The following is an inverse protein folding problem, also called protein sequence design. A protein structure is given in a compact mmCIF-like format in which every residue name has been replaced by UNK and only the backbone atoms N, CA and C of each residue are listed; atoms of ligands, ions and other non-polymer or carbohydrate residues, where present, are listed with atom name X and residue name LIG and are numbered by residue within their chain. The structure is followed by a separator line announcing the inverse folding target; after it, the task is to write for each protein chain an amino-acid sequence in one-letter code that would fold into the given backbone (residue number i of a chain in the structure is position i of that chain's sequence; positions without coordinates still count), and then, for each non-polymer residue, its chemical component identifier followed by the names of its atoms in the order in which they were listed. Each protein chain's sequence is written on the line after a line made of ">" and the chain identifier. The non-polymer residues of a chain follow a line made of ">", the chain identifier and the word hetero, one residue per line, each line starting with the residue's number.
data_IF_091282055058
#
_entry.id   IF_091282055058
#
_cell.length_a   1.000
_cell.length_b   1.000
_cell.length_c   1.000
_cell.angle_alpha   90.00
_cell.angle_beta   90.00
_cell.angle_gamma   90.00
#
_symmetry.space_group_name_H-M   'P 1'
#
loop_
_entity.id
_entity.type
_entity.pdbx_description
1 polymer ?
#
# COMPACT_ATOMS: atom_id res chain seq x y z
N UNK A 1 17.28 0.14 10.70
CA UNK A 1 16.69 -0.40 11.62
C UNK A 1 17.22 -1.94 12.68
N UNK A 2 16.93 -2.26 13.31
CA UNK A 2 17.63 -3.32 14.07
C UNK A 2 16.49 -4.54 14.26
N UNK A 3 16.63 -5.10 13.28
CA UNK A 3 15.38 -5.91 13.16
C UNK A 3 16.02 -7.44 14.35
N UNK A 4 14.73 -7.16 15.41
CA UNK A 4 14.28 -7.71 16.28
C UNK A 4 12.89 -8.61 16.46
N UNK A 5 12.53 -9.93 15.20
CA UNK A 5 12.05 -10.54 14.91
C UNK A 5 11.18 -11.48 16.49
N UNK A 6 10.05 -11.05 16.67
CA UNK A 6 9.24 -11.81 17.57
C UNK A 6 8.16 -12.73 17.12
N UNK A 7 7.58 -12.62 16.08
CA UNK A 7 6.25 -13.38 15.67
C UNK A 7 6.36 -13.74 14.20
N UNK A 8 5.22 -14.80 13.62
CA UNK A 8 4.82 -14.51 12.46
C UNK A 8 5.85 -14.34 11.52
N UNK A 9 5.04 -13.63 10.37
CA UNK A 9 6.31 -13.41 9.08
C UNK A 9 7.60 -12.52 9.36
N UNK A 10 7.60 -11.65 10.27
CA UNK A 10 9.06 -10.85 11.02
C UNK A 10 10.14 -11.62 10.72
N UNK A 11 10.16 -13.00 10.77
CA UNK A 11 11.65 -13.57 10.38
C UNK A 11 12.28 -13.43 9.27
N UNK A 12 10.92 -13.59 7.92
CA UNK A 12 11.18 -13.54 6.60
C UNK A 12 11.42 -12.07 6.48
N UNK A 13 11.00 -11.13 6.70
CA UNK A 13 10.98 -9.63 6.66
C UNK A 13 12.07 -9.50 7.30
N UNK A 14 12.82 -9.88 8.34
CA UNK A 14 14.42 -9.54 8.67
C UNK A 14 15.10 -10.25 7.76
N UNK A 15 15.11 -11.02 6.89
CA UNK A 15 16.22 -11.38 5.91
C UNK A 15 16.12 -10.61 5.04
N UNK A 16 14.67 -10.51 4.19
CA UNK A 16 15.06 -9.67 2.84
C UNK A 16 14.89 -8.24 4.02
N UNK A 17 14.83 -7.36 4.59
CA UNK A 17 15.68 -5.92 5.04
C UNK A 17 17.04 -6.29 5.62
N UNK A 18 17.55 -7.26 5.76
CA UNK A 18 19.00 -6.85 5.94
C UNK A 18 19.66 -7.93 4.31
N UNK A 19 19.62 -8.76 4.09
CA UNK A 19 20.07 -9.52 3.16
C UNK A 19 19.67 -9.09 1.50
N UNK A 20 18.60 -9.04 1.27
CA UNK A 20 17.77 -7.79 -0.19
C UNK A 20 18.45 -6.66 -0.54
N UNK A 21 17.64 -5.81 0.74
CA UNK A 21 17.48 -4.59 0.80
C UNK A 21 18.62 -3.75 1.38
N UNK A 22 19.69 -4.39 2.08
CA UNK A 22 20.67 -4.04 3.01
C UNK A 22 20.58 -2.85 4.01
N UNK A 23 19.37 -2.53 4.23
CA UNK A 23 18.51 -1.46 5.36
C UNK A 23 18.50 -1.77 6.72
N UNK A 24 18.42 -2.92 7.30
CA UNK A 24 18.86 -3.43 8.19
C UNK A 24 19.94 -3.87 8.69
N UNK A 25 19.99 -4.32 10.54
CA UNK A 25 20.94 -5.45 10.92
C UNK A 25 20.45 -5.85 11.68
N UNK A 26 20.84 -7.39 12.06
CA UNK A 26 19.99 -8.38 13.05
C UNK A 26 20.43 -8.00 14.24
N UNK A 27 19.89 -8.08 15.14
CA UNK A 27 20.66 -8.82 16.68
C UNK A 27 20.55 -10.02 16.54
N UNK A 28 22.47 -10.07 17.40
CA UNK A 28 22.66 -11.88 17.53
C UNK A 28 21.73 -12.00 18.60
N UNK A 29 21.20 -13.57 18.91
CA UNK A 29 20.25 -13.77 19.94
C UNK A 29 19.62 -14.19 20.20
N UNK A 30 18.19 -13.60 19.48
CA UNK A 30 17.37 -13.22 19.20
C UNK A 30 16.34 -14.85 19.16
N UNK A 31 17.23 -15.76 18.01
CA UNK A 31 16.87 -16.77 18.08
C UNK A 31 16.80 -17.69 18.99
N UNK A 32 17.69 -17.63 19.83
CA UNK A 32 17.79 -18.08 21.18
C UNK A 32 16.90 -17.49 22.42
N UNK A 33 16.21 -16.47 22.43
CA UNK A 33 14.93 -16.22 22.98
C UNK A 33 15.58 -15.41 24.12
N UNK A 34 16.90 -14.99 24.00
CA UNK A 34 17.49 -13.71 24.96
C UNK A 34 18.61 -13.03 24.05
N UNK A 35 18.52 -11.53 24.44
CA UNK A 35 19.73 -10.93 23.07
C UNK A 35 20.70 -10.45 24.23
N UNK A 36 21.41 -10.87 25.09
CA UNK A 36 22.36 -9.49 25.97
C UNK A 36 22.36 -8.23 25.84
N UNK A 37 22.78 -7.27 26.56
CA UNK A 37 22.86 -6.31 26.67
C UNK A 37 23.65 -5.69 26.01
N UNK A 38 25.05 -6.60 26.22
CA UNK A 38 25.97 -6.13 25.41
C UNK A 38 25.68 -5.53 24.09
N UNK A 39 25.42 -7.10 23.37
CA UNK A 39 24.92 -7.08 21.37
C UNK A 39 23.67 -5.74 21.20
N UNK A 40 23.19 -5.43 22.41
CA UNK A 40 22.17 -3.95 22.10
C UNK A 40 23.02 -2.91 21.65
N UNK A 41 23.71 -2.71 22.86
CA UNK A 41 24.67 -1.57 23.13
C UNK A 41 25.49 -1.62 21.67
N UNK A 42 25.97 -2.56 21.48
CA UNK A 42 26.97 -2.70 20.08
C UNK A 42 26.37 -2.29 19.10
N UNK A 43 25.02 -2.85 18.62
CA UNK A 43 24.22 -2.83 17.28
C UNK A 43 23.49 -1.23 17.25
N UNK A 44 23.51 -0.70 18.83
CA UNK A 44 22.89 0.73 18.55
C UNK A 44 24.15 1.49 17.99
N UNK A 45 25.03 1.22 18.94
CA UNK A 45 26.10 1.77 18.57
C UNK A 45 26.62 1.69 17.03
N UNK A 46 27.07 0.21 16.55
CA UNK A 46 27.36 0.32 15.26
C UNK A 46 26.13 1.58 14.40
N UNK A 47 24.99 1.09 14.25
CA UNK A 47 23.89 1.76 13.59
C UNK A 47 24.14 3.30 13.52
N UNK A 48 23.98 3.64 14.69
CA UNK A 48 23.79 5.22 15.32
C UNK A 48 25.59 5.90 14.46
N UNK A 49 26.34 5.49 15.25
CA UNK A 49 27.74 6.06 15.40
C UNK A 49 29.08 5.59 13.99
N UNK A 50 28.69 4.45 13.30
CA UNK A 50 29.78 3.86 12.88
C UNK A 50 29.67 4.50 10.98
N UNK A 51 30.62 4.09 10.50
CA UNK A 51 30.39 4.42 9.06
C UNK A 51 29.32 3.06 8.29
N UNK A 52 29.34 2.01 8.83
CA UNK A 52 28.39 1.20 8.41
C UNK A 52 26.90 1.63 8.56
N UNK A 53 26.20 1.97 9.76
CA UNK A 53 25.60 2.61 10.24
C UNK A 53 24.95 3.62 9.30
N UNK A 54 26.37 4.37 8.66
CA UNK A 54 26.12 5.95 7.94
C UNK A 54 25.64 5.24 6.43
N UNK A 55 26.04 4.42 5.76
CA UNK A 55 26.13 3.33 4.58
C UNK A 55 24.49 2.95 4.73
N UNK A 56 24.06 1.94 5.47
CA UNK A 56 22.12 1.75 6.03
C UNK A 56 21.77 2.87 5.84
N UNK A 57 22.01 4.20 6.06
CA UNK A 57 21.09 5.31 6.24
C UNK A 57 20.78 5.69 5.38
N UNK A 58 21.74 5.79 3.84
CA UNK A 58 22.15 6.07 2.75
C UNK A 58 20.85 5.25 2.21
N UNK A 59 21.16 3.88 2.09
CA UNK A 59 20.48 3.17 1.52
C UNK A 59 19.15 3.16 1.70
N UNK A 60 18.23 3.52 3.20
CA UNK A 60 17.11 3.58 4.11
C UNK A 60 16.67 4.79 2.87
N UNK A 61 17.28 6.16 2.61
CA UNK A 61 16.94 7.42 1.94
C UNK A 61 17.03 6.75 0.62
N UNK A 62 17.42 6.15 -0.32
CA UNK A 62 17.39 5.66 -1.29
C UNK A 62 16.17 5.26 -2.00
N UNK A 63 15.86 3.73 -0.88
CA UNK A 63 14.68 3.38 -1.08
C UNK A 63 13.91 4.32 -0.60
N UNK A 64 13.17 4.59 0.15
CA UNK A 64 12.48 6.30 0.69
C UNK A 64 12.04 7.03 -0.50
N UNK A 65 13.08 7.42 -1.52
CA UNK A 65 13.28 7.76 -2.53
C UNK A 65 12.69 7.22 -3.33
N UNK A 66 12.67 5.78 -3.58
CA UNK A 66 12.07 5.14 -4.72
C UNK A 66 10.79 4.75 -4.50
N UNK A 67 9.96 4.35 -3.26
CA UNK A 67 8.98 4.39 -2.77
C UNK A 67 8.05 5.74 -2.77
N UNK A 68 9.17 6.66 -2.87
CA UNK A 68 7.84 8.01 -2.66
C UNK A 68 7.80 7.92 -4.65
N UNK A 69 8.70 7.85 -5.20
CA UNK A 69 8.51 8.02 -6.98
C UNK A 69 8.08 7.18 -7.35
N UNK A 70 7.42 5.77 -6.71
CA UNK A 70 6.49 4.92 -6.91
C UNK A 70 4.83 5.34 -6.89
N UNK A 71 4.40 6.69 -5.96
CA UNK A 71 3.76 6.84 -5.35
C UNK A 71 3.09 8.37 -6.17
N UNK A 72 3.85 8.82 -6.54
CA UNK A 72 3.70 10.25 -7.16
C UNK A 72 2.72 9.98 -8.51
N UNK A 73 1.72 11.08 -8.92
CA UNK A 73 1.58 11.71 -9.94
C UNK A 73 2.17 10.92 -10.90
N UNK A 74 1.28 9.83 -11.75
CA UNK A 74 1.83 8.93 -12.88
C UNK A 74 3.52 7.87 -12.57
N UNK A 75 3.49 7.77 -11.32
CA UNK A 75 4.48 6.54 -10.84
C UNK A 75 3.61 4.88 -11.02
N UNK A 76 4.72 4.21 -10.79
CA UNK A 76 4.14 2.51 -11.19
C UNK A 76 3.40 2.04 -10.33
N UNK A 77 3.34 2.09 -9.10
CA UNK A 77 2.34 1.74 -8.45
C UNK A 77 1.37 2.60 -8.14
N UNK A 78 0.72 3.57 -8.26
CA UNK A 78 -0.27 4.19 -9.18
C UNK A 78 -0.99 3.57 -10.09
N UNK A 79 -0.45 3.86 -10.83
CA UNK A 79 -0.71 3.22 -12.84
C UNK A 79 -1.01 1.80 -12.48
N UNK A 80 -0.63 1.03 -11.76
CA UNK A 80 -0.90 0.00 -11.49
C UNK A 80 -2.05 -0.56 -10.77
N UNK A 81 -2.16 0.11 -9.77
CA UNK A 81 -3.63 -0.04 -8.84
C UNK A 81 -4.82 1.12 -9.69
N UNK A 82 -4.35 2.12 -10.48
CA UNK A 82 -5.64 1.94 -11.82
C UNK A 82 -5.78 1.31 -12.59
N UNK A 83 -5.14 0.55 -13.43
CA UNK A 83 -5.26 -0.41 -14.22
C UNK A 83 -5.68 -0.94 -13.45
N UNK A 84 -6.09 -1.97 -12.21
CA UNK A 84 -6.35 -2.93 -11.42
C UNK A 84 -8.58 -2.69 -11.50
N UNK A 85 -8.03 -1.35 -10.65
CA UNK A 85 -9.55 -0.75 -10.52
C UNK A 85 -10.05 -0.79 -11.80
N UNK A 86 -9.41 -0.70 -12.90
CA UNK A 86 -10.27 -0.26 -14.69
C UNK A 86 -10.69 -1.81 -15.16
N UNK A 87 -9.77 -2.75 -14.96
CA UNK A 87 -10.13 -4.08 -15.09
C UNK A 87 -10.86 -4.80 -14.31
N UNK A 88 -10.91 -4.29 -12.92
CA UNK A 88 -12.32 -5.22 -12.22
C UNK A 88 -13.55 -4.48 -12.58
N UNK A 89 -13.57 -3.22 -12.95
CA UNK A 89 -14.85 -2.17 -13.18
C UNK A 89 -15.41 -2.96 -15.18
N UNK A 90 -14.36 -3.55 -15.35
CA UNK A 90 -14.48 -4.34 -17.05
C UNK A 90 -15.51 -5.18 -16.46
N UNK A 91 -14.70 -6.07 -15.58
CA UNK A 91 -15.10 -7.49 -15.51
C UNK A 91 -16.42 -7.57 -14.88
N UNK A 92 -16.63 -6.10 -13.48
CA UNK A 92 -17.81 -6.05 -13.03
C UNK A 92 -19.03 -5.90 -14.46
N UNK A 93 -18.80 -4.56 -15.49
CA UNK A 93 -19.37 -4.53 -16.43
C UNK A 93 -20.06 -5.81 -17.20
N UNK A 94 -18.80 -6.84 -17.14
CA UNK A 94 -19.33 -8.05 -17.85
C UNK A 94 -20.14 -9.02 -17.24
N UNK A 95 -20.24 -8.87 -15.89
CA UNK A 95 -21.04 -9.83 -14.94
C UNK A 95 -22.38 -8.92 -15.21
N UNK A 96 -22.72 -7.39 -15.14
CA UNK A 96 -23.93 -6.93 -15.36
C UNK A 96 -24.52 -7.47 -16.80
N UNK A 97 -24.04 -7.47 -17.50
CA UNK A 97 -24.45 -7.73 -18.88
C UNK A 97 -25.13 -8.99 -19.14
N UNK A 98 -24.30 -10.06 -18.59
CA UNK A 98 -24.76 -11.53 -18.47
C UNK A 98 -26.10 -11.34 -17.28
N UNK A 99 -26.38 -10.74 -16.21
CA UNK A 99 -27.50 -10.67 -15.49
C UNK A 99 -28.27 -9.94 -15.83
N UNK A 100 -28.34 -9.06 -16.98
CA UNK A 100 -29.18 -8.52 -17.51
C UNK A 100 -29.66 -9.31 -18.71
N UNK A 101 -29.31 -10.17 -19.60
CA UNK A 101 -29.37 -11.27 -20.52
C UNK A 101 -30.62 -12.05 -20.10
N UNK A 102 -30.34 -12.24 -18.70
CA UNK A 102 -31.35 -13.06 -18.09
C UNK A 102 -32.31 -12.46 -17.11
N UNK A 103 -32.80 -11.47 -17.71
CA UNK A 103 -34.00 -10.65 -16.76
C UNK A 103 -33.66 -10.27 -15.60
N UNK A 104 -32.01 -9.68 -14.89
CA UNK A 104 -31.99 -9.38 -13.28
C UNK A 104 -32.12 -7.79 -13.94
N UNK A 105 -32.84 -7.22 -12.68
CA UNK A 105 -32.27 -5.84 -12.60
C UNK A 105 -30.74 -5.40 -11.38
N UNK A 106 -29.91 -4.99 -12.44
CA UNK A 106 -28.50 -4.41 -11.66
C UNK A 106 -28.77 -3.35 -10.98
N UNK A 107 -27.72 -2.87 -9.40
CA UNK A 107 -28.04 -1.52 -9.28
C UNK A 107 -26.42 -1.25 -8.84
N UNK A 108 -25.24 -0.78 -9.33
CA UNK A 108 -23.96 -0.59 -9.09
C UNK A 108 -24.00 0.51 -7.86
N UNK A 109 -23.61 0.47 -7.15
CA UNK A 109 -23.10 1.67 -6.02
C UNK A 109 -21.48 1.95 -6.54
N UNK A 110 -20.89 3.47 -6.62
CA UNK A 110 -19.98 3.57 -6.66
C UNK A 110 -19.31 4.06 -5.30
N UNK A 111 -18.08 3.60 -4.64
CA UNK A 111 -17.82 4.08 -3.24
C UNK A 111 -16.56 4.98 -3.64
N UNK A 112 -16.64 6.72 -3.48
CA UNK A 112 -15.77 7.28 -3.49
C UNK A 112 -14.13 7.07 -2.67
N UNK A 113 -13.50 5.91 -2.86
CA UNK A 113 -12.25 5.96 -1.95
C UNK A 113 -11.40 7.09 -1.13
N UNK A 114 -12.14 7.19 -0.11
CA UNK A 114 -12.00 8.37 0.96
C UNK A 114 -10.38 8.44 0.84
N UNK A 115 -9.79 9.42 -0.20
CA UNK A 115 -8.46 9.75 -0.12
C UNK A 115 -8.14 11.02 -1.04
N UNK A 116 -7.78 12.17 -0.86
CA UNK A 116 -8.05 13.30 -1.50
C UNK A 116 -7.72 13.50 -2.80
N UNK A 117 -8.83 14.70 -3.07
CA UNK A 117 -9.07 15.26 -4.18
C UNK A 117 -8.43 14.80 -5.57
N UNK A 118 -9.12 13.42 -5.98
CA UNK A 118 -8.68 12.59 -7.55
C UNK A 118 -9.52 13.70 -8.53
N UNK A 119 -8.52 14.94 -9.35
CA UNK A 119 -10.11 16.03 -9.82
C UNK A 119 -10.44 15.26 -10.64
N UNK A 120 -10.77 13.68 -11.07
CA UNK A 120 -11.74 13.43 -11.85
C UNK A 120 -12.40 12.35 -12.04
N UNK A 121 -12.74 12.02 -10.68
CA UNK A 121 -13.79 10.73 -10.46
C UNK A 121 -15.39 11.11 -10.76
N UNK A 122 -15.86 12.11 -10.63
CA UNK A 122 -16.70 12.43 -11.07
C UNK A 122 -16.93 12.10 -13.13
N UNK A 123 -16.06 13.33 -13.47
CA UNK A 123 -16.01 12.90 -14.68
C UNK A 123 -15.72 11.29 -15.60
N UNK A 124 -15.13 10.45 -14.56
CA UNK A 124 -14.62 8.98 -14.59
C UNK A 124 -16.32 8.34 -14.60
N UNK A 125 -17.06 8.73 -13.20
CA UNK A 125 -18.29 8.28 -13.23
C UNK A 125 -18.98 8.94 -14.45
N UNK A 126 -19.64 9.77 -14.88
CA UNK A 126 -20.42 10.81 -15.97
C UNK A 126 -19.65 9.53 -16.93
N UNK A 127 -19.15 9.40 -17.26
CA UNK A 127 -18.38 8.52 -18.53
C UNK A 127 -18.65 7.04 -18.78
N UNK A 128 -18.85 6.45 -17.53
CA UNK A 128 -19.48 5.19 -17.20
C UNK A 128 -21.02 5.32 -17.27
N UNK A 129 -21.95 6.09 -16.65
CA UNK A 129 -23.42 6.75 -16.37
C UNK A 129 -23.80 6.74 -17.71
N UNK A 130 -22.84 7.44 -18.68
CA UNK A 130 -23.21 7.97 -20.38
C UNK A 130 -23.13 6.40 -20.51
N UNK A 131 -22.06 5.20 -21.01
CA UNK A 131 -22.03 4.57 -21.08
C UNK A 131 -23.05 3.44 -21.73
N UNK A 132 -23.79 3.51 -20.17
CA UNK A 132 -25.16 2.51 -20.31
C UNK A 132 -25.92 2.97 -19.71
N UNK A 133 -27.18 3.22 -20.52
CA UNK A 133 -28.54 4.01 -19.83
C UNK A 133 -29.00 2.71 -18.90
N UNK A 134 -28.75 1.78 -19.62
CA UNK A 134 -29.79 0.61 -18.66
C UNK A 134 -29.94 -0.01 -17.09
N UNK A 135 -28.47 0.74 -16.85
CA UNK A 135 -27.77 0.75 -15.51
C UNK A 135 -28.40 1.70 -14.56
N UNK A 136 -28.96 1.90 -13.71
CA UNK A 136 -29.21 2.75 -12.17
C UNK A 136 -27.94 2.78 -11.88
N UNK A 137 -27.20 3.51 -11.44
CA UNK A 137 -26.49 4.54 -10.84
C UNK A 137 -26.67 5.20 -9.60
N UNK A 138 -26.30 4.71 -8.41
CA UNK A 138 -26.35 5.51 -7.32
C UNK A 138 -25.12 6.25 -6.12
N UNK A 139 -24.83 7.95 -6.48
CA UNK A 139 -24.18 8.16 -5.84
C UNK A 139 -23.58 8.07 -4.56
N UNK A 140 -23.15 7.15 -3.36
CA UNK A 140 -23.27 7.69 -2.34
C UNK A 140 -22.61 8.27 -1.61
N UNK A 141 -23.41 9.33 -0.25
CA UNK A 141 -22.90 10.32 -0.08
C UNK A 141 -21.57 9.86 0.75
N UNK A 142 -20.23 10.85 0.85
CA UNK A 142 -19.00 11.12 1.30
C UNK A 142 -19.48 10.93 3.25
N UNK A 143 -18.68 9.63 3.56
CA UNK A 143 -18.20 9.86 4.56
C UNK A 143 -17.53 10.23 5.12
N UNK A 144 -17.79 11.63 5.96
CA UNK A 144 -17.41 12.30 6.78
C UNK A 144 -16.75 11.55 7.71
N UNK A 145 -15.51 10.95 7.71
CA UNK A 145 -14.83 10.67 8.96
C UNK A 145 -14.63 12.03 9.55
N UNK A 146 -15.14 11.96 11.12
CA UNK A 146 -15.12 12.90 11.98
C UNK A 146 -13.11 12.91 12.40
N UNK A 147 -12.30 13.29 12.31
CA UNK A 147 -11.46 13.68 12.64
C UNK A 147 -11.46 13.64 14.02
N UNK A 148 -10.85 12.47 14.74
CA UNK A 148 -10.94 12.36 16.41
C UNK A 148 -9.74 12.90 16.29
N UNK A 149 -9.24 14.24 16.75
CA UNK A 149 -7.77 14.07 17.44
C UNK A 149 -8.25 14.29 19.36
N UNK A 150 -7.70 13.27 19.69
CA UNK A 150 -7.58 13.66 21.10
C UNK A 150 -6.27 13.18 21.21
#
# INVERSE_FOLDING_TARGET
>A
MLCWPLYAEQKMNKVVMVEEMGIAMELVGWQQGLVKGQEVEARVRLVMESNAGNKLRKQVMAHKERASMAWTDGGMSRVAFARFLSNADSQRMHINDKLMDHGYAVTAALIDPTFQQQINFPTTVNHVVSSKPAIRFHKLPRIELSDNRH
#
